data_IF_600514073230
#
_entry.id   IF_600514073230
#
_cell.length_a   1.000
_cell.length_b   1.000
_cell.length_c   1.000
_cell.angle_alpha   90.00
_cell.angle_beta   90.00
_cell.angle_gamma   90.00
#
_symmetry.space_group_name_H-M   'P 1'
#
loop_
_entity.id
_entity.type
_entity.pdbx_description
1 polymer ?
#
# COMPACT_ATOMS: atom_id res chain seq x y z
N UNK A 1 9.08 -37.43 22.35
CA UNK A 1 7.97 -36.73 22.03
C UNK A 1 7.60 -35.66 22.90
N UNK A 2 8.36 -34.03 22.44
CA UNK A 2 7.83 -33.48 23.74
C UNK A 2 6.82 -32.76 23.07
N UNK A 3 5.68 -33.33 24.12
CA UNK A 3 4.51 -31.78 24.27
C UNK A 3 4.74 -30.76 23.76
N UNK A 4 4.42 -29.95 22.80
CA UNK A 4 4.35 -28.31 22.35
C UNK A 4 3.18 -28.25 22.68
N UNK A 5 2.30 -27.85 23.79
CA UNK A 5 1.42 -26.92 24.64
C UNK A 5 1.46 -25.67 24.02
N UNK A 6 1.24 -25.42 22.86
CA UNK A 6 0.91 -24.10 22.30
C UNK A 6 -0.24 -23.72 22.97
N UNK A 7 0.17 -22.56 24.52
CA UNK A 7 -0.89 -21.93 24.88
C UNK A 7 -0.96 -20.79 23.94
N UNK A 8 -2.37 -20.41 23.43
CA UNK A 8 -3.01 -19.46 23.16
C UNK A 8 -3.03 -18.18 23.91
N UNK A 9 -2.43 -17.25 23.81
CA UNK A 9 -2.72 -15.83 25.04
C UNK A 9 -4.47 -15.41 25.01
N UNK A 10 -4.62 -14.66 26.59
CA UNK A 10 -5.42 -14.56 27.03
C UNK A 10 -6.28 -13.33 25.82
N UNK A 11 -7.42 -13.42 26.09
CA UNK A 11 -7.80 -12.06 24.92
C UNK A 11 -7.19 -11.11 25.45
N UNK A 12 -7.05 -9.77 24.78
CA UNK A 12 -6.90 -8.70 24.78
C UNK A 12 -7.88 -7.40 24.49
N UNK A 13 -9.18 -7.35 25.87
CA UNK A 13 -10.01 -6.86 25.72
C UNK A 13 -10.00 -5.02 25.37
N UNK A 14 -8.61 -4.71 25.29
CA UNK A 14 -8.45 -3.04 25.36
C UNK A 14 -8.53 -2.98 23.79
N UNK A 15 -8.46 -4.35 22.50
CA UNK A 15 -8.57 -3.85 20.92
C UNK A 15 -9.92 -4.01 20.85
N UNK A 16 -10.15 -3.21 19.56
CA UNK A 16 -11.59 -3.35 19.29
C UNK A 16 -11.49 -3.84 18.18
N UNK A 17 -13.03 -4.14 17.90
CA UNK A 17 -13.34 -5.00 16.60
C UNK A 17 -12.82 -3.21 15.80
N UNK A 18 -12.41 -3.51 13.94
CA UNK A 18 -12.38 -2.70 12.88
C UNK A 18 -13.31 -3.32 11.95
N UNK A 19 -14.10 -2.58 11.55
CA UNK A 19 -14.55 -2.64 10.65
C UNK A 19 -15.02 -1.29 9.90
N UNK A 20 -14.10 -1.27 8.11
CA UNK A 20 -14.14 0.27 7.55
C UNK A 20 -14.29 -0.38 6.02
N UNK A 21 -15.19 0.39 5.72
CA UNK A 21 -15.65 0.80 3.88
C UNK A 21 -14.71 1.89 3.57
N UNK A 22 -14.54 1.51 2.12
CA UNK A 22 -13.30 2.24 1.87
C UNK A 22 -14.51 3.93 1.15
N UNK A 23 -15.39 3.99 1.29
CA UNK A 23 -16.16 4.82 1.14
C UNK A 23 -16.87 5.91 2.67
N UNK A 24 -16.33 5.28 3.69
CA UNK A 24 -16.92 5.79 4.47
C UNK A 24 -16.45 7.51 4.76
N UNK A 25 -17.09 8.47 5.24
CA UNK A 25 -16.87 9.87 5.79
C UNK A 25 -15.35 9.79 6.38
N UNK A 26 -14.98 9.02 7.42
CA UNK A 26 -13.64 9.06 7.93
C UNK A 26 -12.91 8.32 7.69
N UNK A 27 -12.57 7.86 6.42
CA UNK A 27 -11.54 7.06 5.82
C UNK A 27 -10.53 8.09 5.28
N UNK A 28 -9.51 7.53 5.53
CA UNK A 28 -8.40 8.83 5.06
C UNK A 28 -7.79 7.98 3.69
N UNK A 29 -8.25 9.36 2.83
CA UNK A 29 -7.57 8.85 1.47
C UNK A 29 -6.10 10.12 0.93
N UNK A 30 -5.61 9.30 0.57
CA UNK A 30 -4.19 9.98 -0.13
C UNK A 30 -3.89 10.16 -1.45
N UNK A 31 -3.14 11.28 -1.83
CA UNK A 31 -3.08 10.92 -3.38
C UNK A 31 -1.13 10.33 -3.63
N UNK A 32 -1.08 9.47 -3.84
CA UNK A 32 0.15 8.63 -4.04
C UNK A 32 0.52 7.94 -5.84
N UNK A 33 1.75 8.35 -6.08
CA UNK A 33 2.34 7.80 -7.14
C UNK A 33 1.40 7.92 -8.38
N UNK A 34 0.34 8.99 -8.62
CA UNK A 34 -0.43 8.93 -9.16
C UNK A 34 -1.74 8.14 -8.83
N UNK A 35 -2.01 7.47 -8.06
CA UNK A 35 -3.34 6.75 -7.78
C UNK A 35 -3.88 7.15 -6.01
N UNK A 36 -5.15 6.77 -6.03
CA UNK A 36 -5.52 6.65 -4.09
C UNK A 36 -5.47 5.85 -3.51
N UNK A 37 -5.35 6.27 -2.36
CA UNK A 37 -4.73 5.03 -0.92
C UNK A 37 -5.40 5.55 0.00
N UNK A 38 -6.69 4.08 0.35
CA UNK A 38 -7.15 4.74 1.24
C UNK A 38 -7.08 3.77 2.48
N UNK A 39 -6.34 3.95 3.73
CA UNK A 39 -5.81 3.46 4.66
C UNK A 39 -7.25 2.69 5.39
N UNK A 40 -7.44 1.40 5.29
CA UNK A 40 -8.55 0.67 5.72
C UNK A 40 -8.39 0.05 7.24
N UNK A 41 -7.22 -0.38 7.49
CA UNK A 41 -7.06 -1.05 8.66
C UNK A 41 -5.40 -0.65 9.10
N UNK A 42 -4.90 0.44 9.97
CA UNK A 42 -3.61 0.89 10.32
C UNK A 42 -2.76 -0.07 11.22
N UNK A 43 -1.55 0.17 11.36
CA UNK A 43 -0.60 -1.10 12.38
C UNK A 43 -0.86 -0.69 14.11
N UNK A 44 -1.53 0.67 13.89
CA UNK A 44 -1.64 0.69 15.58
C UNK A 44 -3.07 -0.31 15.75
N UNK A 45 -3.86 -0.50 14.70
CA UNK A 45 -4.81 -1.27 15.23
C UNK A 45 -5.28 -2.59 15.33
N UNK A 46 -3.69 -2.93 14.46
CA UNK A 46 -3.73 -4.19 14.87
C UNK A 46 -2.21 -4.77 15.33
N UNK A 47 -1.53 -4.32 16.23
CA UNK A 47 -0.89 -4.00 17.06
C UNK A 47 0.85 -4.40 16.51
N UNK A 48 0.96 -3.42 15.31
CA UNK A 48 2.10 -3.80 14.29
C UNK A 48 2.12 -4.79 13.38
N UNK A 49 1.00 -5.80 13.46
CA UNK A 49 1.42 -6.96 12.97
C UNK A 49 0.75 -6.77 11.15
N UNK A 50 -0.07 -6.11 10.70
CA UNK A 50 -0.35 -5.57 9.36
C UNK A 50 -0.91 -4.20 8.87
N UNK A 51 -0.73 -4.15 8.36
CA UNK A 51 -2.01 -2.87 7.73
C UNK A 51 -2.84 -2.79 6.40
N UNK A 52 -3.81 -2.88 5.91
CA UNK A 52 -4.13 -2.75 4.90
C UNK A 52 -4.57 -1.50 4.22
N UNK A 53 -4.28 -1.05 2.87
CA UNK A 53 -4.88 -0.12 1.98
C UNK A 53 -5.80 -0.87 1.01
N UNK A 54 -7.21 0.19 0.23
CA UNK A 54 -7.54 -0.39 -0.46
C UNK A 54 -6.75 0.80 -2.03
N UNK A 55 -6.51 0.82 -2.83
CA UNK A 55 -5.88 1.41 -4.04
C UNK A 55 -6.82 1.45 -5.35
N UNK A 56 -6.75 2.82 -5.71
CA UNK A 56 -7.47 3.09 -6.92
C UNK A 56 -6.35 3.48 -7.66
N UNK A 57 -5.65 2.69 -8.87
CA UNK A 57 -4.65 3.16 -9.60
C UNK A 57 -5.35 3.74 -11.06
N UNK A 58 -5.30 4.31 -11.34
CA UNK A 58 -5.79 5.03 -12.80
C UNK A 58 -4.89 4.44 -13.64
N UNK A 59 -4.99 4.84 -15.01
CA UNK A 59 -4.48 4.56 -16.15
C UNK A 59 -3.10 5.75 -15.86
N UNK A 60 -1.82 4.53 -16.01
CA UNK A 60 -0.37 5.25 -15.74
C UNK A 60 -0.16 5.17 -14.48
N UNK A 61 -0.95 5.00 -13.32
CA UNK A 61 -0.56 5.09 -12.31
C UNK A 61 0.27 3.93 -11.73
N UNK A 62 1.43 4.36 -10.44
CA UNK A 62 1.99 3.10 -9.67
C UNK A 62 3.48 3.53 -9.53
N UNK A 63 4.04 3.02 -8.68
CA UNK A 63 4.86 3.43 -7.56
C UNK A 63 6.31 3.48 -8.39
N UNK A 64 7.01 3.94 -8.72
CA UNK A 64 8.46 3.67 -8.84
C UNK A 64 9.42 2.46 -8.60
N UNK A 65 10.62 1.66 -9.20
CA UNK A 65 11.33 0.73 -8.26
C UNK A 65 11.22 1.12 -7.12
N UNK A 66 11.29 0.22 -6.47
CA UNK A 66 11.38 0.40 -4.27
C UNK A 66 11.89 -1.13 -4.33
N UNK A 67 12.18 -1.00 -3.02
CA UNK A 67 12.08 -2.55 -2.10
C UNK A 67 11.85 -2.01 -0.61
N UNK A 68 11.54 -2.88 0.05
CA UNK A 68 11.30 -3.11 1.37
C UNK A 68 11.49 -4.55 2.36
N UNK A 69 11.80 -4.43 3.58
CA UNK A 69 12.29 -5.33 4.45
C UNK A 69 11.13 -6.51 4.94
N UNK A 70 10.13 -5.82 4.42
CA UNK A 70 8.45 -6.51 4.90
C UNK A 70 8.13 -7.20 3.76
N UNK A 71 6.90 -8.16 3.84
CA UNK A 71 6.13 -8.57 3.14
C UNK A 71 4.94 -7.86 2.44
N UNK A 72 4.69 -7.61 1.16
CA UNK A 72 3.77 -6.63 0.72
C UNK A 72 2.86 -7.95 -0.23
N UNK A 73 1.28 -8.20 0.21
CA UNK A 73 0.31 -8.47 -0.97
C UNK A 73 -0.48 -7.60 -1.40
N UNK A 74 -0.78 -7.90 -2.54
CA UNK A 74 -1.34 -7.26 -3.54
C UNK A 74 -3.11 -8.33 -3.82
N UNK A 75 -4.17 -7.77 -3.85
CA UNK A 75 -5.21 -8.51 -4.65
C UNK A 75 -6.13 -7.78 -5.23
N UNK A 76 -6.16 -8.07 -6.51
CA UNK A 76 -6.31 -7.28 -7.23
C UNK A 76 -7.96 -7.56 -7.47
N UNK A 77 -8.72 -6.48 -7.22
CA UNK A 77 -10.37 -6.55 -7.04
C UNK A 77 -11.05 -5.84 -8.51
N UNK A 78 -10.92 -4.69 -9.24
CA UNK A 78 -11.10 -4.53 -10.68
C UNK A 78 -9.50 -4.06 -11.47
N UNK A 79 -10.20 -4.54 -12.70
CA UNK A 79 -8.93 -4.20 -13.39
C UNK A 79 -7.56 -5.07 -13.50
N UNK A 80 -6.84 -4.90 -14.05
CA UNK A 80 -5.23 -5.03 -14.15
C UNK A 80 -4.21 -4.78 -14.56
N UNK A 81 -3.19 -4.93 -13.57
CA UNK A 81 -1.84 -4.39 -13.51
C UNK A 81 -0.70 -4.99 -13.62
N UNK A 82 0.15 -4.28 -14.09
CA UNK A 82 1.74 -5.03 -14.68
C UNK A 82 2.10 -4.77 -13.48
N UNK A 83 3.30 -6.03 -12.97
CA UNK A 83 4.23 -5.61 -11.70
C UNK A 83 5.27 -6.64 -12.34
N UNK A 84 6.28 -5.42 -12.44
CA UNK A 84 7.98 -5.91 -12.32
C UNK A 84 8.61 -6.05 -11.29
N UNK A 85 8.95 -7.42 -11.08
CA UNK A 85 9.47 -7.99 -10.03
C UNK A 85 10.84 -8.57 -10.58
N UNK A 86 12.17 -7.67 -10.02
CA UNK A 86 13.48 -8.65 -10.02
C UNK A 86 13.92 -7.99 -11.52
N UNK A 87 13.54 -7.21 -12.24
CA UNK A 87 13.55 -6.88 -13.80
C UNK A 87 12.62 -7.80 -14.45
N UNK A 88 11.87 -8.93 -14.00
CA UNK A 88 10.94 -9.83 -14.95
C UNK A 88 9.07 -8.93 -14.65
N UNK A 89 8.38 -8.96 -15.79
CA UNK A 89 7.20 -8.62 -15.97
C UNK A 89 6.32 -9.61 -15.95
N UNK A 90 5.52 -9.55 -15.10
CA UNK A 90 4.10 -10.14 -14.85
C UNK A 90 2.54 -9.33 -15.05
N UNK A 91 1.86 -9.69 -15.66
CA UNK A 91 0.12 -9.16 -15.42
C UNK A 91 -0.53 -10.07 -14.52
N UNK A 92 -1.04 -9.29 -13.77
CA UNK A 92 -2.47 -9.71 -12.55
C UNK A 92 -3.53 -8.99 -13.31
N UNK A 93 -4.71 -10.14 -13.16
CA UNK A 93 -5.92 -9.93 -13.10
C UNK A 93 -6.92 -10.05 -12.44
N UNK A 94 -8.08 -9.54 -12.29
CA UNK A 94 -8.87 -9.81 -10.79
C UNK A 94 -9.26 -11.04 -10.27
N UNK A 95 -9.08 -11.07 -9.44
CA UNK A 95 -9.05 -12.44 -8.69
C UNK A 95 -7.53 -12.82 -8.39
N UNK A 96 -6.74 -12.49 -9.05
CA UNK A 96 -5.16 -12.86 -8.73
C UNK A 96 -5.04 -11.94 -7.12
N UNK A 97 -4.05 -12.80 -6.76
CA UNK A 97 -3.08 -12.29 -5.48
C UNK A 97 -1.72 -12.78 -5.97
N UNK A 98 -0.78 -11.58 -5.66
CA UNK A 98 0.66 -11.30 -5.74
C UNK A 98 1.17 -10.96 -4.30
N UNK A 99 1.69 -11.74 -3.93
CA UNK A 99 2.88 -11.36 -2.69
C UNK A 99 4.41 -10.82 -3.39
N UNK A 100 4.81 -9.93 -2.55
CA UNK A 100 6.12 -9.67 -3.05
C UNK A 100 6.79 -9.84 -1.77
N UNK A 101 7.81 -10.76 -1.70
CA UNK A 101 8.68 -11.41 -0.22
C UNK A 101 9.80 -9.78 0.03
N UNK A 102 10.06 -9.99 1.08
CA UNK A 102 10.39 -8.92 1.55
C UNK A 102 12.41 -8.44 1.39
N UNK A 103 12.53 -7.37 1.05
CA UNK A 103 13.81 -6.90 -0.09
C UNK A 103 14.17 -6.82 -1.76
N UNK A 104 12.77 -7.76 -1.61
CA UNK A 104 12.77 -7.70 -3.55
C UNK A 104 12.56 -6.61 -4.21
N UNK A 105 13.24 -6.23 -5.39
CA UNK A 105 12.92 -4.88 -6.22
C UNK A 105 12.17 -5.67 -6.80
N UNK A 106 10.86 -4.29 -6.95
CA UNK A 106 9.80 -4.58 -7.55
C UNK A 106 9.38 -2.95 -7.98
N UNK A 107 8.15 -3.10 -8.61
CA UNK A 107 7.13 -1.96 -9.08
C UNK A 107 5.63 -2.63 -9.70
N UNK A 108 4.69 -1.60 -9.77
CA UNK A 108 3.63 -1.77 -10.23
C UNK A 108 3.32 -0.84 -11.61
N UNK A 109 2.45 -1.28 -12.31
CA UNK A 109 2.36 0.03 -13.09
C UNK A 109 0.77 -0.61 -13.77
N UNK A 110 -0.29 0.73 -13.61
CA UNK A 110 -1.37 0.28 -14.17
C UNK A 110 -1.38 0.52 -15.74
N UNK A 111 -1.12 -0.19 -16.67
CA UNK A 111 -0.75 0.03 -18.37
C UNK A 111 -2.33 0.45 -19.27
N UNK A 112 -3.29 -0.60 -18.45
CA UNK A 112 -4.82 -0.42 -19.15
C UNK A 112 -5.29 0.80 -19.42
N UNK A 113 -6.28 0.91 -20.00
CA UNK A 113 -6.81 2.48 -20.23
C UNK A 113 -8.30 2.40 -19.48
N UNK A 114 -8.24 1.79 -18.51
CA UNK A 114 -9.16 2.69 -17.37
C UNK A 114 -8.26 1.65 -15.88
N UNK A 115 -9.04 2.35 -14.98
CA UNK A 115 -8.71 2.57 -13.23
C UNK A 115 -8.53 1.03 -12.40
N UNK A 116 -7.58 0.25 -11.80
CA UNK A 116 -7.62 -0.55 -11.46
C UNK A 116 -7.38 -0.26 -9.65
N UNK A 117 -8.53 -1.25 -9.53
CA UNK A 117 -8.51 -1.34 -7.83
C UNK A 117 -7.81 -2.92 -7.12
N UNK A 118 -7.12 -2.76 -6.31
CA UNK A 118 -6.33 -3.40 -5.58
C UNK A 118 -6.39 -3.50 -3.57
N UNK A 119 -6.80 -4.40 -3.41
CA UNK A 119 -6.22 -4.44 -1.64
C UNK A 119 -4.99 -4.49 -1.87
N UNK A 120 -3.88 -3.77 -0.43
CA UNK A 120 -2.85 -3.90 -0.97
C UNK A 120 -2.49 -4.50 0.93
N UNK A 121 -1.45 -5.13 1.27
CA UNK A 121 -1.12 -5.65 2.62
C UNK A 121 0.16 -5.65 2.87
N UNK A 122 0.56 -5.06 4.35
CA UNK A 122 1.75 -5.39 4.32
C UNK A 122 1.83 -5.83 5.41
N UNK A 123 3.00 -6.58 6.27
CA UNK A 123 3.12 -7.48 7.35
C UNK A 123 4.76 -7.53 7.34
N UNK A 124 5.54 -7.36 8.87
CA UNK A 124 4.56 -6.34 9.76
C UNK A 124 4.41 -4.98 9.17
N UNK A 125 3.31 -4.30 9.89
CA UNK A 125 2.55 -3.03 9.58
C UNK A 125 3.83 -1.93 9.76
N UNK A 126 3.27 -0.54 9.47
CA UNK A 126 4.29 0.58 8.97
C UNK A 126 4.05 1.46 7.67
N UNK A 127 3.65 0.41 6.55
CA UNK A 127 3.37 1.19 4.96
C UNK A 127 2.30 2.45 5.47
N UNK A 128 1.71 2.00 6.35
CA UNK A 128 0.35 3.02 6.39
C UNK A 128 0.91 4.58 6.84
N UNK A 129 1.67 4.29 7.78
CA UNK A 129 2.40 5.44 8.27
C UNK A 129 3.31 6.04 6.98
N UNK A 130 3.89 5.46 6.40
CA UNK A 130 5.06 5.78 5.37
C UNK A 130 4.16 6.84 4.39
N UNK A 131 2.93 6.10 3.92
CA UNK A 131 1.61 6.68 3.20
C UNK A 131 1.25 7.63 3.79
N UNK A 132 0.81 8.03 5.04
CA UNK A 132 0.38 9.43 5.75
C UNK A 132 1.47 10.16 5.91
N UNK A 133 2.64 9.96 5.88
CA UNK A 133 3.42 10.94 5.82
C UNK A 133 4.29 11.63 4.41
N UNK A 134 3.88 10.86 3.11
CA UNK A 134 4.08 11.00 1.99
C UNK A 134 2.94 11.57 1.41
N UNK A 135 1.74 11.22 1.20
CA UNK A 135 0.68 11.41 0.46
C UNK A 135 -0.04 12.78 1.06
N UNK A 136 -0.64 13.49 -0.33
CA UNK A 136 -1.47 14.45 -0.18
C UNK A 136 -3.38 14.18 -0.17
N UNK A 137 -3.34 14.54 1.11
CA UNK A 137 -4.74 14.51 1.71
C UNK A 137 -5.68 14.90 0.48
N UNK A 138 -6.92 14.29 -0.18
CA UNK A 138 -7.99 13.90 -1.05
C UNK A 138 -9.54 13.72 -0.71
N UNK A 139 -10.44 14.60 -0.84
CA UNK A 139 -11.49 14.38 -0.43
C UNK A 139 -12.34 13.01 -0.60
N UNK A 140 -11.64 12.08 -1.13
CA UNK A 140 -12.71 10.70 -1.53
C UNK A 140 -11.69 9.80 -2.12
N UNK A 141 -12.36 8.87 -2.39
CA UNK A 141 -11.53 7.59 -2.77
C UNK A 141 -11.38 7.87 -4.64
N UNK A 142 -12.58 8.27 -5.11
CA UNK A 142 -12.54 8.50 -6.08
C UNK A 142 -11.77 10.38 -6.66
N UNK A 143 -11.62 10.68 -5.69
CA UNK A 143 -11.11 12.08 -6.17
C UNK A 143 -9.99 12.58 -7.22
N UNK A 144 -9.59 13.37 -8.21
CA UNK A 144 -8.68 13.07 -8.69
C UNK A 144 -7.78 13.68 -8.15
N UNK A 145 -6.07 13.17 -8.79
CA UNK A 145 -5.42 13.49 -7.92
C UNK A 145 -4.69 15.23 -7.97
N UNK A 146 -4.35 15.82 -6.91
CA UNK A 146 -3.64 17.62 -6.88
C UNK A 146 -3.25 17.98 -8.36
N UNK A 147 -3.38 18.47 -9.40
CA UNK A 147 -3.02 18.73 -10.01
C UNK A 147 -1.45 19.97 -9.39
N UNK A 148 -0.45 18.77 -9.87
CA UNK A 148 1.02 19.49 -8.91
C UNK A 148 2.04 19.87 -10.43
N UNK A 149 2.78 21.01 -10.17
CA UNK A 149 3.75 21.47 -11.09
C UNK A 149 4.48 20.33 -11.06
N UNK A 150 5.95 20.58 -11.58
CA UNK A 150 6.70 19.71 -11.90
C UNK A 150 7.99 20.08 -10.45
N UNK A 151 8.15 20.88 -9.91
CA UNK A 151 8.55 22.03 -8.18
C UNK A 151 7.56 20.80 -7.68
N UNK A 152 6.43 20.93 -7.41
CA UNK A 152 5.69 20.04 -6.97
C UNK A 152 5.88 19.12 -6.44
N UNK A 153 5.66 18.13 -8.04
CA UNK A 153 6.24 16.87 -8.23
C UNK A 153 8.01 16.46 -7.32
N UNK A 154 8.60 17.46 -8.07
CA UNK A 154 10.44 17.19 -7.37
C UNK A 154 10.34 17.06 -5.85
N UNK A 155 9.68 18.07 -5.06
CA UNK A 155 9.59 18.02 -3.58
C UNK A 155 8.72 17.04 -3.27
N UNK A 156 7.45 16.15 -3.38
CA UNK A 156 6.93 15.06 -3.31
C UNK A 156 8.05 13.74 -2.97
N UNK A 157 8.65 13.27 -4.44
CA UNK A 157 9.64 12.55 -4.38
C UNK A 157 10.83 12.89 -3.57
N UNK A 158 11.26 14.10 -3.29
CA UNK A 158 12.75 14.10 -2.11
C UNK A 158 12.01 13.86 -1.07
N UNK A 159 10.68 14.25 -0.60
CA UNK A 159 10.45 14.04 0.61
C UNK A 159 10.36 12.51 0.98
N UNK A 160 9.28 11.71 -0.11
CA UNK A 160 9.35 10.45 -0.04
C UNK A 160 10.94 9.57 0.17
N UNK A 161 11.86 9.91 -0.25
CA UNK A 161 13.48 9.83 -0.62
C UNK A 161 13.75 9.97 1.04
N UNK A 162 13.59 11.16 1.33
CA UNK A 162 14.27 11.15 2.88
C UNK A 162 13.44 10.44 4.04
N UNK A 163 12.17 10.40 3.61
CA UNK A 163 11.65 9.43 5.02
C UNK A 163 11.74 8.42 4.51
N UNK A 164 12.01 7.58 3.70
CA UNK A 164 11.71 5.95 3.02
C UNK A 164 12.38 5.19 4.00
N UNK A 165 14.06 5.28 3.78
CA UNK A 165 14.31 4.40 5.21
C UNK A 165 14.23 4.55 6.65
N UNK A 166 13.24 5.61 6.99
CA UNK A 166 12.62 5.56 8.31
C UNK A 166 11.07 4.19 8.32
N UNK A 167 11.11 4.64 7.26
CA UNK A 167 9.53 3.55 7.21
C UNK A 167 9.80 1.95 6.79
N UNK A 168 11.72 1.86 6.90
CA UNK A 168 12.02 0.47 6.29
C UNK A 168 11.80 0.19 4.47
N UNK A 169 12.11 1.45 3.99
CA UNK A 169 11.24 1.26 2.33
C UNK A 169 12.77 2.13 1.81
N UNK A 170 13.28 1.27 0.44
CA UNK A 170 14.44 2.40 -0.07
C UNK A 170 13.65 2.16 -1.88
N UNK A 171 13.87 3.64 -2.24
CA UNK A 171 13.54 4.25 -3.46
C UNK A 171 14.59 3.84 -4.62
N UNK A 172 14.56 2.77 -5.20
CA UNK A 172 15.90 2.68 -6.74
C UNK A 172 15.61 3.64 -7.59
N UNK A 173 15.22 4.48 -7.56
CA UNK A 173 15.27 6.32 -8.46
C UNK A 173 16.08 7.13 -8.64
#
# INVERSE_FOLDING_TARGET
MSDITTTIPPDDASRKLTVANPDDADMRHLSIAGGTYTILVTGEQTAGRYCLTDMLVPSGGGPPPHRHDFEEMFTILEGEIEFTFRGEVLSAGVGATVNIPANAPHSFKNKSNKAARLLCMCTPAGQDEFFLSVGDPVASRSAPPPKLSDAERFERVQRAKALAGKYRTELLV
#
